data_IF_734995863374
#
_entry.id   IF_734995863374
#
_cell.length_a   1.000
_cell.length_b   1.000
_cell.length_c   1.000
_cell.angle_alpha   90.00
_cell.angle_beta   90.00
_cell.angle_gamma   90.00
#
_symmetry.space_group_name_H-M   'P 1'
#
loop_
_entity.id
_entity.type
_entity.pdbx_description
1 polymer ?
#
# COMPACT_ATOMS: atom_id res chain seq x y z
N UNK A 1 -19.70 40.16 70.41
CA UNK A 1 -20.35 39.39 70.87
C UNK A 1 -20.87 40.60 72.36
N UNK A 2 -22.05 40.38 72.42
CA UNK A 2 -22.55 41.47 73.68
C UNK A 2 -22.61 40.45 75.11
N UNK A 3 -21.66 41.63 75.88
CA UNK A 3 -21.71 41.05 77.02
C UNK A 3 -22.89 41.06 77.61
N UNK A 4 -23.78 40.01 78.25
CA UNK A 4 -25.05 39.92 78.88
C UNK A 4 -24.95 39.89 80.40
N UNK A 5 -25.00 40.84 80.80
CA UNK A 5 -25.93 41.19 81.68
C UNK A 5 -25.70 40.58 82.97
N UNK A 6 -25.24 40.78 84.06
CA UNK A 6 -25.48 40.22 85.39
C UNK A 6 -27.04 40.79 85.92
N UNK A 7 -28.10 41.48 85.15
CA UNK A 7 -29.26 41.07 85.25
C UNK A 7 -29.87 40.22 85.08
N UNK A 8 -29.24 39.69 84.15
CA UNK A 8 -29.86 37.83 83.91
C UNK A 8 -30.36 36.95 84.86
N UNK A 9 -29.40 36.97 85.92
CA UNK A 9 -29.44 36.23 87.24
C UNK A 9 -30.73 36.54 88.29
N UNK A 10 -30.41 37.93 88.79
CA UNK A 10 -31.86 38.02 89.55
C UNK A 10 -33.16 37.97 88.74
N UNK A 11 -33.33 37.88 87.38
CA UNK A 11 -34.81 37.68 86.84
C UNK A 11 -34.56 36.19 86.83
N UNK A 12 -34.00 35.35 86.79
CA UNK A 12 -33.96 34.09 86.94
C UNK A 12 -34.55 33.33 88.38
N UNK A 13 -33.89 34.14 89.56
CA UNK A 13 -34.23 34.27 90.86
C UNK A 13 -36.11 34.70 91.14
N UNK A 14 -36.18 35.79 90.50
CA UNK A 14 -37.13 35.88 90.45
C UNK A 14 -38.75 35.03 89.78
N UNK A 15 -38.23 33.93 88.81
CA UNK A 15 -38.89 33.37 88.06
C UNK A 15 -38.96 31.81 88.74
N UNK A 16 -37.89 31.65 89.70
CA UNK A 16 -38.03 30.87 90.56
C UNK A 16 -38.67 30.90 92.00
N UNK A 17 -38.98 31.96 92.47
CA UNK A 17 -40.15 32.24 93.39
C UNK A 17 -41.19 32.03 93.17
N UNK A 18 -41.82 32.65 91.51
CA UNK A 18 -43.14 33.12 91.65
C UNK A 18 -43.57 31.34 91.13
N UNK A 19 -42.55 30.41 90.33
CA UNK A 19 -42.88 29.56 89.86
C UNK A 19 -42.26 28.18 90.41
N UNK A 20 -42.86 27.30 91.30
CA UNK A 20 -42.15 26.61 92.34
C UNK A 20 -41.67 25.51 91.04
N UNK A 21 -42.02 25.28 90.13
CA UNK A 21 -41.97 23.91 89.24
C UNK A 21 -41.75 24.71 87.70
N UNK A 22 -40.61 24.57 86.68
CA UNK A 22 -40.82 25.14 85.43
C UNK A 22 -39.95 24.67 84.48
N UNK A 23 -40.26 24.37 83.31
CA UNK A 23 -39.68 23.50 82.32
C UNK A 23 -38.12 24.38 82.00
N UNK A 24 -36.96 23.52 81.82
CA UNK A 24 -36.03 23.89 81.14
C UNK A 24 -36.46 24.74 79.89
N UNK A 25 -37.17 24.12 79.06
CA UNK A 25 -37.43 25.27 77.52
C UNK A 25 -38.08 26.52 77.96
N UNK A 26 -39.13 26.62 79.01
CA UNK A 26 -39.82 27.86 79.22
C UNK A 26 -38.80 28.66 79.63
N UNK A 27 -37.59 27.79 80.65
CA UNK A 27 -36.65 28.79 81.24
C UNK A 27 -35.42 29.52 80.12
N UNK A 28 -35.25 28.52 79.01
CA UNK A 28 -34.88 29.04 77.90
C UNK A 28 -35.29 30.39 76.59
N UNK A 29 -36.93 30.02 76.65
CA UNK A 29 -37.38 30.54 76.26
C UNK A 29 -37.36 32.48 76.67
N UNK A 30 -37.72 32.32 78.54
CA UNK A 30 -38.14 33.71 78.72
C UNK A 30 -36.71 34.43 79.39
N UNK A 31 -35.36 33.89 79.30
CA UNK A 31 -34.38 34.32 78.98
C UNK A 31 -33.72 34.68 77.92
N UNK A 32 -34.14 34.39 76.97
CA UNK A 32 -33.73 34.41 75.86
C UNK A 32 -32.11 33.90 75.65
N UNK A 33 -32.21 32.90 75.97
CA UNK A 33 -30.85 31.96 75.96
C UNK A 33 -30.71 30.35 75.16
N UNK A 34 -30.04 30.27 74.82
CA UNK A 34 -30.20 28.36 74.73
C UNK A 34 -29.87 27.45 75.33
N UNK A 35 -30.90 26.50 74.76
CA UNK A 35 -31.45 25.66 76.22
C UNK A 35 -29.66 25.01 77.10
N UNK A 36 -28.99 24.75 76.02
CA UNK A 36 -27.60 24.67 76.93
C UNK A 36 -27.20 24.82 77.68
N UNK A 37 -27.09 26.31 77.42
CA UNK A 37 -26.67 27.52 78.52
C UNK A 37 -27.71 27.79 79.88
N UNK A 38 -29.47 27.28 79.47
CA UNK A 38 -30.16 27.50 80.68
C UNK A 38 -29.56 26.24 81.78
N UNK A 39 -29.17 24.89 80.75
CA UNK A 39 -29.15 23.73 81.76
C UNK A 39 -27.80 23.99 82.56
N UNK A 40 -26.62 24.39 82.26
CA UNK A 40 -25.43 24.98 82.46
C UNK A 40 -25.66 25.86 83.87
N UNK A 41 -26.73 26.65 83.97
CA UNK A 41 -27.09 27.89 85.04
C UNK A 41 -27.81 26.92 86.10
N UNK A 42 -28.52 26.14 85.48
CA UNK A 42 -29.54 24.92 86.45
C UNK A 42 -28.79 24.22 87.44
N UNK A 43 -27.46 23.71 86.95
CA UNK A 43 -26.72 22.87 87.31
C UNK A 43 -25.45 23.75 88.34
N UNK A 44 -25.66 25.15 88.60
CA UNK A 44 -24.83 25.87 89.02
C UNK A 44 -25.86 26.19 90.47
N UNK A 45 -27.03 26.43 89.94
CA UNK A 45 -28.06 26.70 91.13
C UNK A 45 -28.18 25.41 91.62
N UNK A 46 -28.21 24.05 90.98
CA UNK A 46 -28.62 23.15 91.85
C UNK A 46 -27.25 22.56 92.53
N UNK A 47 -25.87 22.71 92.18
CA UNK A 47 -24.87 22.78 92.99
C UNK A 47 -25.01 23.52 94.35
N UNK A 48 -25.66 25.38 94.34
CA UNK A 48 -25.77 25.54 95.54
C UNK A 48 -27.00 25.19 96.32
N UNK A 49 -27.65 24.14 96.14
CA UNK A 49 -28.87 23.52 96.50
C UNK A 49 -30.29 24.54 96.71
N UNK A 50 -30.17 24.99 95.57
CA UNK A 50 -31.14 26.33 95.87
C UNK A 50 -32.29 25.76 94.55
N UNK A 51 -32.17 24.86 93.25
CA UNK A 51 -32.97 24.42 93.21
C UNK A 51 -32.79 22.76 92.72
N UNK A 52 -33.87 22.02 92.64
CA UNK A 52 -33.46 20.34 92.10
C UNK A 52 -33.93 20.29 90.61
N UNK A 53 -33.35 19.29 90.11
CA UNK A 53 -33.40 19.49 88.38
C UNK A 53 -34.52 17.55 88.54
N UNK A 54 -35.27 17.95 88.27
CA UNK A 54 -36.34 16.56 87.69
C UNK A 54 -36.42 16.28 86.57
N UNK A 55 -35.79 14.86 86.60
CA UNK A 55 -36.13 14.84 84.73
C UNK A 55 -37.77 13.50 84.70
N UNK A 56 -38.41 13.99 84.08
CA UNK A 56 -39.72 12.78 84.01
C UNK A 56 -40.46 12.69 82.57
N UNK A 57 -41.10 12.25 81.75
CA UNK A 57 -41.43 11.84 80.50
C UNK A 57 -40.49 12.45 79.24
N UNK A 58 -39.53 12.76 79.37
CA UNK A 58 -38.09 13.51 78.25
C UNK A 58 -38.33 14.48 78.56
N UNK A 59 -39.07 15.40 79.65
CA UNK A 59 -38.75 17.02 79.98
C UNK A 59 -38.02 16.85 81.54
N UNK A 60 -37.44 18.27 81.18
CA UNK A 60 -36.55 18.45 82.48
C UNK A 60 -37.00 19.95 83.07
N UNK A 61 -37.14 19.41 84.41
CA UNK A 61 -38.48 20.02 85.60
C UNK A 61 -37.47 20.83 85.89
N UNK A 62 -37.24 22.27 86.70
CA UNK A 62 -36.88 23.36 87.77
C UNK A 62 -37.24 23.11 88.92
N UNK A 63 -37.02 22.50 90.30
CA UNK A 63 -38.15 22.31 90.78
C UNK A 63 -37.71 23.43 92.35
N UNK A 64 -38.01 24.54 93.19
CA UNK A 64 -36.95 25.29 93.95
C UNK A 64 -37.53 24.24 94.68
N UNK A 65 -36.21 24.64 95.65
CA UNK A 65 -35.83 23.67 97.06
C UNK A 65 -36.03 24.43 98.51
N UNK A 66 -35.74 25.75 98.02
CA UNK A 66 -36.01 26.89 99.49
C UNK A 66 -34.87 27.02 100.45
N UNK A 67 -34.14 26.43 100.74
CA UNK A 67 -33.47 26.50 102.10
C UNK A 67 -32.37 27.31 101.89
N UNK A 68 -32.28 28.75 102.12
CA UNK A 68 -31.14 29.94 102.60
C UNK A 68 -30.58 29.83 104.03
N UNK A 69 -29.63 29.65 104.16
CA UNK A 69 -29.06 29.09 105.70
C UNK A 69 -28.02 30.42 105.81
N UNK A 70 -27.64 30.82 107.06
CA UNK A 70 -26.81 31.59 107.82
C UNK A 70 -27.04 33.27 107.48
N UNK A 71 -27.76 34.09 108.52
CA UNK A 71 -27.18 33.53 109.81
C UNK A 71 -25.93 34.11 110.11
N UNK A 72 -25.75 34.60 110.71
CA UNK A 72 -24.72 35.19 112.07
C UNK A 72 -23.66 36.13 112.12
N UNK A 73 -23.62 37.36 112.34
CA UNK A 73 -22.68 37.87 112.80
C UNK A 73 -22.92 38.74 114.36
N UNK A 74 -22.56 38.67 115.61
CA UNK A 74 -23.35 39.35 116.38
C UNK A 74 -22.83 40.37 117.32
N UNK A 75 -23.65 40.77 118.29
CA UNK A 75 -24.25 42.33 118.33
C UNK A 75 -22.66 43.01 119.11
N UNK A 76 -22.82 44.41 119.75
CA UNK A 76 -22.12 45.23 120.69
C UNK A 76 -23.21 46.54 121.07
N UNK A 77 -23.49 45.68 122.29
CA UNK A 77 -24.56 46.17 123.30
C UNK A 77 -24.32 47.70 123.54
N UNK A 78 -25.70 48.51 123.82
CA UNK A 78 -25.85 49.36 124.63
C UNK A 78 -24.89 49.91 126.01
N UNK A 79 -24.53 50.67 126.36
CA UNK A 79 -25.42 51.29 127.56
C UNK A 79 -24.49 52.97 127.71
N UNK A 80 -26.20 53.83 127.71
CA UNK A 80 -26.58 54.13 129.10
C UNK A 80 -25.93 55.02 129.82
N UNK A 81 -26.48 56.22 130.27
CA UNK A 81 -26.45 57.53 130.58
C UNK A 81 -25.90 56.94 132.21
N UNK A 82 -25.53 57.21 133.68
CA UNK A 82 -26.07 57.38 134.62
C UNK A 82 -25.79 59.06 135.44
N UNK A 83 -26.77 59.16 136.72
CA UNK A 83 -26.42 60.27 137.69
C UNK A 83 -25.45 60.35 138.23
N UNK A 84 -25.12 61.72 138.64
CA UNK A 84 -24.31 61.65 140.23
C UNK A 84 -24.12 61.15 140.88
N UNK A 85 -23.35 60.89 142.04
CA UNK A 85 -23.63 60.96 143.41
C UNK A 85 -23.04 62.17 144.06
N UNK A 86 -23.26 61.83 145.77
CA UNK A 86 -23.03 62.65 146.55
C UNK A 86 -21.52 62.49 146.76
N UNK A 87 -21.35 64.33 147.80
CA UNK A 87 -20.05 64.28 148.50
C UNK A 87 -20.11 63.62 149.93
N UNK A 88 -19.19 62.81 150.12
CA UNK A 88 -18.64 62.36 151.43
C UNK A 88 -17.19 61.10 151.48
N UNK A 89 -16.61 61.20 150.15
CA UNK A 89 -15.52 59.87 150.18
C UNK A 89 -14.50 60.17 149.11
N UNK A 90 -13.97 61.22 148.89
CA UNK A 90 -13.30 61.54 147.89
C UNK A 90 -12.31 61.81 147.19
N UNK A 91 -11.97 61.35 148.62
CA UNK A 91 -9.87 61.11 148.76
C UNK A 91 -9.16 59.88 148.73
N UNK A 92 -10.49 59.06 149.04
CA UNK A 92 -9.35 57.22 148.41
C UNK A 92 -10.26 57.29 146.95
N UNK A 93 -10.92 57.69 146.19
CA UNK A 93 -11.27 56.77 145.19
C UNK A 93 -10.83 57.52 144.60
N UNK A 94 -10.32 58.92 144.78
CA UNK A 94 -9.22 59.82 143.52
C UNK A 94 -7.92 58.88 143.25
N UNK A 95 -7.26 58.31 144.19
CA UNK A 95 -6.22 57.55 144.15
C UNK A 95 -6.58 56.43 143.09
N UNK A 96 -7.64 55.91 143.54
CA UNK A 96 -7.65 54.12 142.77
C UNK A 96 -8.04 55.11 141.14
N UNK A 97 -9.15 56.13 140.71
CA UNK A 97 -9.30 56.45 139.55
C UNK A 97 -7.87 56.63 138.88
N UNK A 98 -6.97 57.95 139.52
CA UNK A 98 -5.64 57.91 138.84
C UNK A 98 -4.90 56.91 138.87
N UNK A 99 -4.77 56.00 139.40
CA UNK A 99 -4.06 54.29 139.06
C UNK A 99 -4.76 53.70 137.62
N UNK A 100 -5.54 54.05 137.96
CA UNK A 100 -6.82 53.32 136.58
C UNK A 100 -6.59 53.99 135.46
N UNK A 101 -6.26 55.19 135.78
CA UNK A 101 -6.14 56.14 134.28
C UNK A 101 -4.82 56.28 134.39
N UNK A 102 -3.61 55.85 134.65
CA UNK A 102 -2.43 55.58 134.36
C UNK A 102 -2.09 54.44 133.57
N UNK A 103 -2.93 53.34 134.17
CA UNK A 103 -2.77 51.69 133.65
C UNK A 103 -3.31 52.19 132.10
N UNK A 104 -5.02 52.33 132.25
CA UNK A 104 -5.32 52.93 131.04
C UNK A 104 -4.19 53.87 130.06
N UNK A 105 -3.69 54.88 130.17
CA UNK A 105 -2.69 55.53 129.65
C UNK A 105 -1.48 55.14 129.03
N UNK A 106 -1.74 54.05 129.86
CA UNK A 106 -0.29 53.06 129.20
C UNK A 106 -1.08 52.04 128.40
N UNK A 107 -2.26 51.36 128.74
CA UNK A 107 -2.67 50.87 127.98
C UNK A 107 -2.98 51.52 126.26
N UNK A 108 -3.39 52.36 125.92
CA UNK A 108 -3.57 53.40 125.34
C UNK A 108 -2.33 53.85 124.77
N UNK A 109 -1.52 54.07 125.01
CA UNK A 109 0.22 54.36 124.57
C UNK A 109 0.53 52.46 123.73
N UNK A 110 0.13 51.54 124.41
CA UNK A 110 0.53 50.48 123.99
C UNK A 110 -0.24 50.20 122.55
N UNK A 111 -1.71 50.43 122.89
CA UNK A 111 -2.60 50.15 121.65
C UNK A 111 -2.38 51.10 120.74
N UNK A 112 -1.98 51.91 120.77
CA UNK A 112 -1.53 53.42 120.07
C UNK A 112 -0.24 53.01 119.00
N UNK A 113 0.64 52.51 119.86
CA UNK A 113 1.74 52.05 119.69
C UNK A 113 1.74 50.74 118.24
N UNK A 114 0.66 49.85 119.45
CA UNK A 114 0.48 48.55 117.91
C UNK A 114 -0.12 49.44 116.89
N UNK A 115 -1.09 50.28 117.00
CA UNK A 115 -1.80 51.08 115.78
C UNK A 115 -0.67 51.47 114.58
N UNK A 116 0.16 51.93 115.74
CA UNK A 116 1.55 53.13 114.70
C UNK A 116 2.16 51.64 113.61
N UNK A 117 2.66 50.67 114.84
CA UNK A 117 3.05 49.05 113.78
C UNK A 117 2.14 48.78 112.96
N UNK A 118 1.01 48.61 112.91
CA UNK A 118 -0.19 47.87 111.85
C UNK A 118 -0.32 49.39 111.00
N UNK A 119 0.10 50.46 111.10
CA UNK A 119 -0.03 51.76 110.10
C UNK A 119 1.21 51.54 109.08
N UNK A 120 2.19 51.14 110.14
CA UNK A 120 3.45 51.02 109.33
C UNK A 120 3.85 49.81 107.89
N UNK A 121 2.97 48.66 108.79
CA UNK A 121 2.97 47.68 108.17
C UNK A 121 2.21 47.41 106.95
N UNK A 122 1.39 48.05 107.52
CA UNK A 122 -0.29 48.48 106.28
C UNK A 122 0.85 49.49 104.90
N UNK A 123 1.07 49.90 105.47
CA UNK A 123 2.05 51.27 104.64
C UNK A 123 2.95 50.22 103.83
N UNK A 124 3.75 49.57 104.28
CA UNK A 124 4.60 48.72 103.83
C UNK A 124 3.98 47.35 102.61
N UNK A 125 2.92 47.17 103.31
CA UNK A 125 1.91 46.01 102.37
C UNK A 125 1.85 46.57 101.17
N UNK A 126 1.32 47.74 100.99
CA UNK A 126 0.72 47.94 99.91
C UNK A 126 1.75 48.10 98.99
N UNK A 127 2.71 49.04 99.28
CA UNK A 127 4.40 48.84 97.70
C UNK A 127 5.02 47.70 97.40
N UNK A 128 5.33 46.85 98.94
CA UNK A 128 5.82 45.28 98.66
C UNK A 128 5.23 44.74 97.99
N UNK A 129 3.25 44.40 98.27
CA UNK A 129 2.50 43.09 97.55
C UNK A 129 2.01 43.67 97.27
N UNK A 130 0.95 44.88 96.91
CA UNK A 130 0.10 45.13 96.26
C UNK A 130 0.54 45.21 94.47
N UNK A 131 1.83 46.29 94.66
CA UNK A 131 2.05 47.17 94.12
C UNK A 131 2.76 46.08 92.61
N UNK A 132 3.72 45.03 93.43
CA UNK A 132 4.14 44.26 92.66
C UNK A 132 3.21 43.06 91.52
N UNK A 133 1.86 42.70 92.75
CA UNK A 133 1.32 41.97 91.82
C UNK A 133 0.22 42.63 90.54
N UNK A 134 0.22 43.84 91.21
CA UNK A 134 -0.83 45.17 90.20
C UNK A 134 0.08 44.97 88.94
N UNK A 135 1.47 45.32 88.82
CA UNK A 135 1.97 45.14 87.84
C UNK A 135 2.11 44.09 87.08
N UNK A 136 2.45 42.67 87.67
CA UNK A 136 2.18 41.00 87.14
C UNK A 136 1.22 40.89 86.42
N UNK A 137 0.03 41.29 86.87
CA UNK A 137 -1.56 41.10 86.27
C UNK A 137 -1.33 42.57 84.70
N UNK A 138 -1.03 43.39 85.25
CA UNK A 138 -0.95 44.24 84.19
C UNK A 138 0.05 44.05 82.68
N UNK A 139 1.35 43.11 83.09
CA UNK A 139 1.82 42.75 82.00
C UNK A 139 1.17 41.40 81.86
N UNK A 140 0.83 40.35 82.98
CA UNK A 140 -0.30 39.39 81.67
C UNK A 140 -1.20 39.85 81.12
N UNK A 141 -2.04 40.81 81.02
CA UNK A 141 -3.11 41.73 80.61
C UNK A 141 -2.89 42.08 79.08
N UNK A 142 -1.68 42.72 79.62
CA UNK A 142 -0.93 42.77 77.97
C UNK A 142 0.03 42.27 77.47
N UNK A 143 0.49 40.85 77.80
CA UNK A 143 0.75 39.94 77.17
C UNK A 143 -0.52 38.78 76.36
N UNK A 144 -1.75 38.87 77.17
CA UNK A 144 -2.89 38.47 76.28
C UNK A 144 -3.73 39.71 75.76
N UNK A 145 -3.59 41.03 75.58
CA UNK A 145 -3.98 41.65 74.53
C UNK A 145 -3.56 41.62 73.52
N UNK A 146 -2.00 41.45 73.74
CA UNK A 146 -1.33 41.20 72.10
C UNK A 146 -1.33 39.94 71.72
N UNK A 147 -0.83 38.71 72.22
CA UNK A 147 -2.18 37.22 71.96
C UNK A 147 -2.88 37.34 70.92
N UNK A 148 -4.45 38.26 71.68
CA UNK A 148 -5.02 38.31 70.79
C UNK A 148 -5.64 39.13 69.95
N UNK A 149 -4.58 39.83 70.14
CA UNK A 149 -4.53 41.29 68.54
C UNK A 149 -3.96 40.06 67.71
N UNK A 150 -2.61 39.44 67.93
CA UNK A 150 -2.05 38.63 67.03
C UNK A 150 -3.43 37.06 66.37
N UNK A 151 -4.11 36.87 67.16
CA UNK A 151 -5.12 35.94 66.82
C UNK A 151 -6.03 36.60 65.73
N UNK A 152 -7.06 37.94 66.19
CA UNK A 152 -7.89 38.10 65.20
C UNK A 152 -7.11 38.78 64.08
N UNK A 153 -5.61 39.46 64.06
CA UNK A 153 -5.31 39.32 62.51
C UNK A 153 -5.17 38.21 61.86
N UNK A 154 -4.41 37.23 62.72
CA UNK A 154 -4.39 35.22 61.47
C UNK A 154 -6.02 35.07 61.32
N UNK A 155 -6.85 35.58 62.09
CA UNK A 155 -8.67 35.65 61.58
C UNK A 155 -8.98 35.95 60.31
N UNK A 156 -8.19 37.54 60.54
CA UNK A 156 -8.89 38.45 59.29
C UNK A 156 -8.22 38.38 58.23
N UNK A 157 -6.90 37.68 58.29
CA UNK A 157 -6.19 36.71 56.95
C UNK A 157 -6.79 35.51 56.13
N UNK A 158 -6.90 34.70 57.21
CA UNK A 158 -7.79 34.04 56.90
C UNK A 158 -9.52 33.69 56.39
N UNK A 159 -9.88 34.93 56.71
CA UNK A 159 -11.52 35.46 56.18
C UNK A 159 -11.02 36.02 55.01
N UNK A 160 -9.89 37.05 54.61
CA UNK A 160 -10.05 37.32 53.44
C UNK A 160 -9.56 36.13 52.24
N UNK A 161 -8.59 35.19 52.84
CA UNK A 161 -8.45 33.69 51.66
C UNK A 161 -9.46 33.26 52.01
N UNK A 162 -10.82 32.72 52.68
CA UNK A 162 -11.96 32.62 52.05
C UNK A 162 -12.98 33.08 51.25
N UNK A 163 -12.83 34.50 51.19
CA UNK A 163 -13.07 35.74 50.45
C UNK A 163 -12.94 35.19 48.81
N UNK A 164 -11.93 34.93 48.59
CA UNK A 164 -11.11 34.61 47.58
C UNK A 164 -11.00 33.62 46.84
N UNK A 165 -11.30 32.28 47.89
CA UNK A 165 -11.56 30.86 47.49
C UNK A 165 -12.34 30.53 46.16
N UNK A 166 -13.95 30.58 46.56
CA UNK A 166 -14.41 30.98 45.34
C UNK A 166 -14.22 31.68 44.40
N UNK A 167 -13.99 32.36 43.80
CA UNK A 167 -13.50 32.96 43.07
C UNK A 167 -12.27 32.17 41.91
N UNK A 168 -11.67 32.14 42.91
CA UNK A 168 -10.38 30.93 42.44
C UNK A 168 -10.35 29.53 42.06
N UNK A 169 -11.68 29.24 42.55
CA UNK A 169 -12.73 27.90 42.71
C UNK A 169 -13.42 28.16 40.88
N UNK A 170 -14.24 29.27 40.64
CA UNK A 170 -14.88 29.01 39.76
C UNK A 170 -13.83 29.31 38.11
N UNK A 171 -13.19 30.45 38.25
CA UNK A 171 -12.13 30.25 37.30
C UNK A 171 -11.44 29.20 36.69
N UNK A 172 -10.99 28.52 38.17
CA UNK A 172 -10.50 27.13 37.63
C UNK A 172 -11.18 26.02 36.62
N UNK A 173 -13.22 26.09 37.66
CA UNK A 173 -13.66 25.56 36.61
C UNK A 173 -14.15 25.94 34.98
N UNK A 174 -14.16 27.61 35.07
CA UNK A 174 -14.07 27.53 33.64
C UNK A 174 -13.09 27.46 33.22
N UNK A 175 -11.90 27.21 33.40
CA UNK A 175 -10.76 26.94 32.73
C UNK A 175 -10.69 25.37 32.31
N UNK A 176 -11.19 24.55 33.42
CA UNK A 176 -11.36 23.19 33.22
C UNK A 176 -12.23 22.75 31.95
N UNK A 177 -13.22 23.31 32.27
CA UNK A 177 -14.58 23.58 30.71
C UNK A 177 -13.93 23.73 29.60
N UNK A 178 -13.01 24.63 29.63
CA UNK A 178 -12.51 25.21 28.33
C UNK A 178 -11.40 24.21 27.76
N UNK A 179 -10.81 23.55 28.65
CA UNK A 179 -10.02 22.64 28.82
C UNK A 179 -10.68 20.96 27.41
N UNK A 180 -11.68 20.83 28.51
CA UNK A 180 -12.72 19.67 28.24
C UNK A 180 -13.20 20.37 26.87
N UNK A 181 -13.75 21.37 26.29
CA UNK A 181 -13.99 21.89 24.84
C UNK A 181 -12.76 21.35 23.98
N UNK A 182 -11.72 22.07 24.07
CA UNK A 182 -10.48 22.16 23.50
C UNK A 182 -10.26 20.14 23.12
N UNK A 183 -10.43 19.39 24.27
CA UNK A 183 -10.13 18.14 24.03
C UNK A 183 -10.66 17.51 23.34
N UNK A 184 -12.48 17.71 23.53
CA UNK A 184 -13.59 16.98 22.72
C UNK A 184 -13.55 17.51 21.13
N UNK A 185 -12.81 18.67 20.51
CA UNK A 185 -12.62 19.34 19.63
C UNK A 185 -11.77 18.96 18.85
N UNK A 186 -10.26 18.62 19.46
CA UNK A 186 -9.09 17.66 18.71
C UNK A 186 -9.31 16.59 18.91
N UNK A 187 -10.24 15.88 19.63
CA UNK A 187 -10.23 14.24 19.24
C UNK A 187 -11.45 14.25 18.02
N UNK A 188 -11.75 15.42 17.84
CA UNK A 188 -13.08 15.27 16.73
C UNK A 188 -12.05 15.45 15.44
N UNK A 189 -11.18 16.11 15.68
CA UNK A 189 -10.55 16.92 14.35
C UNK A 189 -9.39 15.48 14.23
N UNK A 190 -8.73 15.02 14.86
CA UNK A 190 -7.92 13.65 15.05
C UNK A 190 -8.98 12.74 14.36
N UNK A 191 -9.89 12.24 14.61
CA UNK A 191 -10.67 11.29 14.55
C UNK A 191 -11.06 11.41 12.60
N UNK A 192 -11.19 12.59 12.51
CA UNK A 192 -11.61 12.76 10.90
C UNK A 192 -10.33 13.27 10.34
N UNK A 193 -9.11 13.34 10.55
CA UNK A 193 -8.12 13.35 9.93
C UNK A 193 -7.75 12.13 9.89
N UNK A 194 -8.13 10.94 10.74
CA UNK A 194 -7.25 9.62 10.75
C UNK A 194 -8.24 8.94 9.35
N UNK A 195 -9.70 9.38 9.36
CA UNK A 195 -10.18 8.83 8.42
C UNK A 195 -9.72 8.81 6.98
N UNK A 196 -9.70 10.78 6.85
CA UNK A 196 -8.91 11.00 5.70
C UNK A 196 -7.89 10.52 5.17
N UNK A 197 -6.69 10.13 5.82
CA UNK A 197 -5.21 9.23 5.89
C UNK A 197 -6.00 7.78 5.65
N UNK A 198 -7.03 7.29 6.16
CA UNK A 198 -6.78 5.88 5.91
C UNK A 198 -7.53 5.66 4.46
N UNK A 199 -8.84 7.14 4.07
CA UNK A 199 -9.22 6.53 2.45
C UNK A 199 -7.75 7.37 1.97
N UNK A 200 -7.37 8.19 1.66
CA UNK A 200 -6.30 8.54 0.99
C UNK A 200 -5.25 7.07 1.01
N UNK A 201 -4.83 6.44 1.99
CA UNK A 201 -4.09 5.07 2.23
C UNK A 201 -4.87 4.34 0.82
N UNK A 202 -6.29 3.97 1.13
CA UNK A 202 -6.36 3.39 -0.10
C UNK A 202 -6.56 3.28 -1.17
N UNK A 203 -6.85 4.93 -1.51
CA UNK A 203 -6.47 5.26 -3.20
C UNK A 203 -5.70 5.67 -3.41
N UNK A 204 -4.09 5.33 -2.60
CA UNK A 204 -2.64 5.62 -2.92
C UNK A 204 -2.61 3.86 -3.35
N UNK A 205 -2.97 2.84 -2.64
CA UNK A 205 -3.02 1.51 -3.12
C UNK A 205 -3.64 0.85 -4.15
N UNK A 206 -4.90 1.49 -4.12
CA UNK A 206 -6.02 0.84 -6.11
C UNK A 206 -4.63 1.89 -7.36
N UNK A 207 -4.19 3.16 -7.00
CA UNK A 207 -3.47 4.12 -7.71
C UNK A 207 -1.83 2.98 -8.19
N UNK A 208 -1.27 2.53 -7.39
CA UNK A 208 -0.46 1.23 -7.09
C UNK A 208 -0.72 0.41 -7.99
N UNK A 209 -1.56 -0.36 -7.77
CA UNK A 209 -2.23 -1.30 -8.16
C UNK A 209 -2.47 -1.51 -9.81
N UNK A 210 -3.67 -0.18 -9.82
CA UNK A 210 -3.62 0.36 -11.68
C UNK A 210 -2.24 0.81 -12.02
N UNK A 211 -1.02 0.95 -11.55
CA UNK A 211 0.15 1.58 -11.93
C UNK A 211 1.01 0.11 -12.72
N UNK A 212 0.91 -1.12 -11.81
CA UNK A 212 1.21 -2.14 -11.69
C UNK A 212 1.15 -3.03 -13.12
N UNK A 213 -0.20 -2.77 -13.07
CA UNK A 213 -1.09 -3.02 -14.41
C UNK A 213 -0.61 -2.64 -15.57
N UNK A 214 -0.75 -1.54 -15.93
CA UNK A 214 0.07 -1.21 -16.57
C UNK A 214 1.41 -1.04 -17.27
N UNK A 215 1.90 -1.38 -16.17
CA UNK A 215 3.46 -1.74 -16.67
C UNK A 215 3.50 -2.92 -16.95
N UNK A 216 2.82 -4.37 -16.74
CA UNK A 216 2.68 -5.02 -17.32
C UNK A 216 2.00 -5.30 -18.42
N UNK A 217 1.20 -4.54 -19.12
CA UNK A 217 0.48 -4.51 -19.97
C UNK A 217 1.84 -4.20 -21.40
N UNK A 218 2.59 -2.90 -20.89
CA UNK A 218 3.52 -2.30 -21.66
C UNK A 218 4.88 -2.93 -21.82
N UNK A 219 4.93 -3.80 -20.50
CA UNK A 219 6.27 -5.06 -20.99
C UNK A 219 5.39 -6.01 -21.88
N UNK A 220 4.50 -6.54 -21.93
CA UNK A 220 3.76 -7.72 -22.54
C UNK A 220 3.89 -6.38 -24.26
N UNK A 221 3.56 -5.44 -24.39
CA UNK A 221 3.61 -4.99 -25.59
C UNK A 221 5.22 -4.70 -26.45
N UNK A 222 5.65 -4.47 -25.33
CA UNK A 222 7.19 -4.39 -25.90
C UNK A 222 7.80 -5.89 -25.84
N UNK A 223 7.57 -7.04 -25.27
CA UNK A 223 7.99 -8.05 -26.24
C UNK A 223 7.60 -8.93 -27.13
N UNK A 224 5.98 -8.16 -27.17
CA UNK A 224 5.74 -9.29 -28.44
C UNK A 224 6.38 -7.76 -29.51
N UNK A 225 6.76 -6.37 -29.25
CA UNK A 225 7.12 -5.39 -30.50
C UNK A 225 9.14 -6.29 -30.44
N UNK A 226 9.55 -6.73 -29.54
CA UNK A 226 10.17 -7.27 -29.69
C UNK A 226 10.81 -8.53 -30.65
N UNK A 227 9.40 -10.00 -30.43
CA UNK A 227 9.68 -10.41 -31.20
C UNK A 227 8.89 -9.95 -32.68
N UNK A 228 8.24 -8.98 -33.05
CA UNK A 228 8.13 -8.45 -33.97
C UNK A 228 9.77 -8.12 -35.25
N UNK A 229 10.48 -7.15 -34.47
CA UNK A 229 11.39 -6.99 -34.43
C UNK A 229 12.33 -8.23 -35.28
N UNK A 230 12.41 -9.53 -34.06
CA UNK A 230 13.42 -10.34 -34.60
C UNK A 230 12.61 -11.23 -35.40
N UNK A 231 11.66 -11.50 -36.22
CA UNK A 231 10.59 -11.83 -36.76
C UNK A 231 11.37 -11.04 -38.86
N UNK A 232 11.34 -9.91 -38.56
CA UNK A 232 12.05 -8.96 -39.48
C UNK A 232 13.76 -8.83 -39.56
N UNK A 233 14.33 -9.24 -38.58
CA UNK A 233 15.66 -9.55 -38.84
C UNK A 233 15.80 -10.76 -39.51
N UNK A 234 15.28 -11.67 -39.42
CA UNK A 234 15.80 -12.86 -39.98
C UNK A 234 15.15 -13.03 -41.20
N UNK A 235 14.38 -12.32 -41.65
CA UNK A 235 13.83 -11.67 -43.36
C UNK A 235 14.59 -11.16 -43.58
N UNK A 236 15.29 -9.84 -43.25
CA UNK A 236 16.54 -9.46 -43.92
C UNK A 236 17.37 -10.04 -43.98
N UNK A 237 18.00 -11.34 -43.26
CA UNK A 237 18.82 -11.93 -43.47
C UNK A 237 18.92 -12.97 -44.81
N UNK A 238 17.51 -13.66 -44.55
CA UNK A 238 16.90 -14.31 -45.58
C UNK A 238 17.41 -13.13 -47.49
N UNK A 239 16.46 -11.94 -47.05
CA UNK A 239 16.24 -11.32 -48.50
C UNK A 239 18.19 -11.01 -48.99
N UNK A 240 18.98 -10.85 -47.65
CA UNK A 240 20.49 -10.68 -48.37
C UNK A 240 21.31 -12.22 -48.97
N UNK A 241 20.50 -12.93 -48.43
CA UNK A 241 21.03 -13.82 -48.65
C UNK A 241 20.60 -14.29 -50.29
N UNK A 242 19.40 -13.83 -50.60
CA UNK A 242 19.10 -13.81 -51.91
C UNK A 242 19.20 -12.88 -53.03
N UNK A 243 19.80 -11.75 -52.34
CA UNK A 243 20.67 -10.86 -53.10
C UNK A 243 22.64 -11.37 -53.39
N UNK A 244 22.37 -12.30 -52.50
CA UNK A 244 24.15 -13.24 -52.81
C UNK A 244 23.85 -13.84 -53.88
N UNK A 245 22.72 -14.66 -53.40
CA UNK A 245 22.22 -15.19 -54.70
C UNK A 245 22.26 -14.79 -56.41
N UNK A 246 21.43 -13.90 -56.40
CA UNK A 246 21.26 -13.56 -57.62
C UNK A 246 22.48 -12.66 -57.95
N UNK A 247 23.24 -12.29 -57.04
CA UNK A 247 24.89 -11.69 -57.59
C UNK A 247 25.08 -12.72 -58.38
N UNK A 248 25.91 -13.88 -57.97
CA UNK A 248 26.30 -15.02 -58.46
C UNK A 248 25.56 -15.68 -59.58
N UNK A 249 24.68 -15.55 -59.21
CA UNK A 249 23.76 -15.51 -61.01
C UNK A 249 23.67 -15.05 -61.98
N UNK A 250 24.08 -13.51 -61.62
CA UNK A 250 24.29 -12.51 -62.34
C UNK A 250 25.27 -12.22 -63.15
N UNK A 251 26.54 -13.06 -62.23
CA UNK A 251 28.14 -13.36 -63.12
C UNK A 251 28.34 -14.80 -63.79
N UNK A 252 27.58 -15.32 -63.21
CA UNK A 252 27.31 -16.70 -64.30
C UNK A 252 27.03 -16.03 -65.08
N UNK A 253 25.50 -15.57 -65.69
CA UNK A 253 25.03 -15.45 -66.70
C UNK A 253 26.25 -13.94 -67.83
N UNK A 254 26.61 -13.20 -66.76
CA UNK A 254 27.32 -12.09 -67.85
C UNK A 254 28.48 -13.32 -68.21
N UNK A 255 29.18 -14.07 -67.34
CA UNK A 255 30.16 -15.21 -68.45
C UNK A 255 29.74 -15.96 -69.03
N UNK A 256 28.73 -16.37 -69.06
CA UNK A 256 28.45 -17.54 -70.40
C UNK A 256 28.15 -16.67 -71.33
N UNK A 257 27.09 -14.94 -71.41
CA UNK A 257 26.67 -14.08 -72.43
C UNK A 257 28.31 -13.84 -73.29
N UNK A 258 30.06 -13.59 -72.25
CA UNK A 258 30.80 -13.38 -72.65
C UNK A 258 31.66 -15.03 -73.44
N UNK A 259 31.04 -16.41 -73.04
CA UNK A 259 31.68 -17.19 -73.89
C UNK A 259 31.02 -17.60 -75.03
N UNK A 260 29.57 -16.69 -74.96
CA UNK A 260 29.01 -17.11 -75.92
C UNK A 260 29.29 -15.97 -77.24
N UNK A 261 29.68 -14.63 -76.61
CA UNK A 261 30.69 -13.83 -78.08
C UNK A 261 31.17 -14.40 -78.25
N UNK A 262 32.64 -15.26 -77.79
CA UNK A 262 33.72 -15.31 -77.96
C UNK A 262 33.56 -16.82 -78.96
N UNK A 263 32.81 -17.28 -78.37
CA UNK A 263 32.24 -18.42 -79.66
C UNK A 263 31.59 -18.35 -80.57
N UNK A 264 31.08 -17.31 -81.03
CA UNK A 264 30.73 -16.23 -81.98
C UNK A 264 31.88 -16.24 -82.74
N UNK A 265 32.60 -15.26 -82.84
CA UNK A 265 33.42 -14.94 -82.80
C UNK A 265 34.37 -15.65 -83.28
N UNK A 266 35.03 -16.79 -82.90
CA UNK A 266 36.02 -18.41 -83.35
C UNK A 266 35.04 -18.13 -84.46
N UNK A 267 33.87 -19.14 -84.07
CA UNK A 267 32.98 -19.37 -85.70
C UNK A 267 33.00 -18.67 -86.82
N UNK A 268 32.50 -16.93 -86.42
CA UNK A 268 32.73 -16.41 -87.97
C UNK A 268 34.53 -16.57 -88.24
N UNK A 269 35.19 -16.40 -87.44
CA UNK A 269 36.49 -16.75 -88.14
C UNK A 269 36.51 -18.07 -88.60
N UNK A 270 36.09 -19.30 -88.18
CA UNK A 270 36.15 -20.63 -88.79
C UNK A 270 35.66 -20.67 -90.64
N UNK A 271 34.10 -19.52 -90.31
CA UNK A 271 33.22 -19.34 -91.25
C UNK A 271 34.40 -18.65 -92.19
N UNK A 272 34.53 -17.67 -91.91
CA UNK A 272 35.42 -16.69 -92.85
C UNK A 272 36.84 -17.46 -93.35
N UNK A 273 37.62 -18.04 -92.58
CA UNK A 273 38.52 -19.30 -92.96
C UNK A 273 38.42 -20.04 -94.07
N UNK A 274 37.46 -21.05 -93.72
CA UNK A 274 36.46 -22.10 -94.60
C UNK A 274 35.95 -21.10 -95.88
N UNK A 275 35.18 -20.25 -95.63
CA UNK A 275 35.19 -19.51 -96.97
C UNK A 275 36.39 -19.11 -98.00
N UNK A 276 37.33 -18.47 -97.13
CA UNK A 276 38.66 -18.11 -98.06
C UNK A 276 39.68 -19.66 -98.57
N UNK A 277 39.32 -20.16 -97.91
CA UNK A 277 40.32 -21.94 -98.18
C UNK A 277 38.88 -22.48 -99.67
N UNK A 278 37.65 -22.13 -99.30
CA UNK A 278 36.90 -21.95 -100.41
C UNK A 278 37.48 -21.23 -101.99
N UNK A 279 38.48 -20.99 -102.17
CA UNK A 279 38.69 -20.46 -102.78
C UNK A 279 38.06 -20.45 -104.48
N UNK A 280 37.80 -19.52 -105.26
CA UNK A 280 38.04 -19.49 -106.94
C UNK A 280 38.65 -20.73 -107.05
N UNK A 281 39.69 -21.03 -107.07
CA UNK A 281 40.19 -22.07 -107.38
C UNK A 281 40.14 -23.89 -106.85
N UNK A 282 39.74 -23.63 -106.19
CA UNK A 282 38.38 -24.61 -105.56
C UNK A 282 37.85 -25.34 -106.50
N UNK A 283 37.00 -23.91 -106.45
CA UNK A 283 35.51 -23.76 -107.75
C UNK A 283 36.18 -24.48 -108.61
N UNK A 284 36.97 -24.03 -109.54
CA UNK A 284 37.61 -23.81 -110.61
C UNK A 284 38.11 -25.38 -110.69
N UNK A 285 38.95 -25.51 -109.82
CA UNK A 285 39.22 -27.11 -109.99
C UNK A 285 38.11 -28.24 -110.05
N UNK A 286 36.96 -27.84 -108.89
CA UNK A 286 35.90 -28.64 -109.18
C UNK A 286 35.09 -28.49 -110.74
N UNK A 287 34.78 -27.47 -111.06
CA UNK A 287 34.26 -26.98 -111.84
C UNK A 287 35.28 -27.79 -113.63
N UNK A 288 36.75 -27.78 -113.49
CA UNK A 288 37.27 -28.20 -114.39
C UNK A 288 37.31 -29.70 -114.45
N UNK A 289 37.21 -30.34 -112.93
CA UNK A 289 36.99 -32.06 -113.10
C UNK A 289 35.65 -32.17 -113.36
N UNK A 290 34.29 -31.52 -113.11
CA UNK A 290 33.26 -32.01 -113.25
C UNK A 290 33.15 -31.95 -115.23
N UNK A 291 33.67 -31.07 -115.68
CA UNK A 291 33.66 -30.53 -117.18
C UNK A 291 34.47 -32.07 -117.58
N UNK A 292 35.72 -32.26 -117.35
CA UNK A 292 36.94 -33.39 -117.46
C UNK A 292 36.17 -34.87 -117.31
N UNK A 293 35.37 -35.08 -116.18
CA UNK A 293 34.37 -36.17 -116.35
C UNK A 293 33.02 -35.95 -117.27
N UNK A 294 32.59 -35.03 -117.23
CA UNK A 294 31.40 -34.74 -118.83
C UNK A 294 32.42 -34.82 -120.26
N UNK A 295 33.49 -34.77 -120.19
CA UNK A 295 33.90 -35.23 -121.15
C UNK A 295 34.43 -36.59 -121.93
N UNK A 296 34.85 -37.60 -120.72
CA UNK A 296 34.95 -38.82 -120.42
C UNK A 296 33.60 -39.63 -120.94
N UNK A 297 32.39 -39.05 -120.00
CA UNK A 297 30.97 -39.89 -120.30
C UNK A 297 30.56 -39.48 -121.86
N UNK A 298 30.99 -38.46 -122.35
CA UNK A 298 31.00 -37.48 -123.94
C UNK A 298 31.58 -38.45 -124.90
N UNK A 299 32.86 -38.92 -124.33
CA UNK A 299 33.66 -39.96 -125.23
C UNK A 299 33.39 -41.58 -125.26
N UNK A 300 32.79 -41.87 -123.73
CA UNK A 300 32.70 -42.75 -123.74
C UNK A 300 31.14 -43.21 -124.21
N UNK A 301 29.79 -42.50 -124.53
CA UNK A 301 29.13 -42.47 -124.90
C UNK A 301 29.07 -42.78 -126.82
N UNK A 302 30.32 -41.67 -126.98
CA UNK A 302 30.37 -41.89 -128.66
C UNK A 302 30.91 -43.53 -128.74
N UNK A 303 32.07 -43.61 -128.33
CA UNK A 303 32.55 -45.18 -127.98
C UNK A 303 31.54 -45.99 -128.51
N UNK A 304 30.65 -46.10 -127.07
CA UNK A 304 29.30 -47.22 -127.19
C UNK A 304 28.67 -46.92 -128.25
N UNK A 305 28.17 -45.79 -129.18
CA UNK A 305 27.39 -45.28 -130.35
C UNK A 305 28.35 -46.12 -131.76
N UNK A 306 29.88 -46.82 -131.39
CA UNK A 306 30.16 -46.65 -132.47
C UNK A 306 29.91 -48.06 -132.32
N UNK A 307 30.37 -48.75 -131.01
CA UNK A 307 30.18 -50.22 -130.96
C UNK A 307 29.22 -50.48 -131.61
N UNK A 308 27.81 -49.86 -131.10
CA UNK A 308 26.94 -50.09 -131.55
C UNK A 308 26.49 -49.84 -133.38
N UNK A 309 26.51 -49.13 -133.69
CA UNK A 309 26.95 -49.29 -135.57
C UNK A 309 27.63 -50.38 -135.84
N UNK A 310 28.91 -50.80 -135.06
CA UNK A 310 29.26 -52.10 -135.52
C UNK A 310 29.01 -53.31 -135.33
N UNK A 311 27.64 -53.63 -134.41
CA UNK A 311 27.02 -54.64 -133.58
C UNK A 311 26.08 -54.68 -134.76
N UNK A 312 25.74 -53.56 -135.29
CA UNK A 312 24.33 -53.29 -136.40
C UNK A 312 24.80 -54.25 -137.91
N UNK A 313 26.24 -53.81 -137.78
CA UNK A 313 26.89 -54.27 -139.24
C UNK A 313 27.20 -55.67 -139.21
N UNK A 314 26.92 -55.94 -137.94
CA UNK A 314 27.46 -57.85 -137.86
C UNK A 314 25.78 -58.72 -138.10
N UNK A 315 24.97 -57.88 -137.22
CA UNK A 315 23.60 -58.13 -137.31
C UNK A 315 23.07 -58.42 -138.75
N UNK A 316 23.26 -56.92 -139.67
CA UNK A 316 23.18 -56.93 -140.93
C UNK A 316 23.85 -58.30 -141.70
N UNK A 317 24.84 -58.40 -141.13
CA UNK A 317 25.49 -59.86 -142.12
C UNK A 317 25.12 -60.73 -141.67
N UNK A 318 24.67 -61.39 -140.54
CA UNK A 318 24.04 -62.37 -140.01
C UNK A 318 22.63 -62.85 -140.53
N UNK A 319 22.04 -61.90 -140.90
CA UNK A 319 20.93 -61.64 -141.23
C UNK A 319 21.30 -62.15 -142.88
N UNK A 320 21.72 -61.80 -143.73
CA UNK A 320 22.31 -62.62 -144.78
C UNK A 320 22.76 -63.39 -144.84
N UNK A 321 23.50 -64.24 -143.93
CA UNK A 321 23.93 -65.44 -143.80
C UNK A 321 23.22 -66.64 -143.09
N UNK A 322 21.74 -65.86 -142.30
CA UNK A 322 20.70 -67.10 -142.10
C UNK A 322 19.19 -66.71 -143.13
N UNK A 323 19.17 -65.55 -144.05
CA UNK A 323 18.22 -66.03 -145.50
C UNK A 323 19.55 -66.44 -146.27
N UNK A 324 20.90 -66.51 -146.13
CA UNK A 324 21.70 -68.30 -147.48
C UNK A 324 20.62 -69.65 -146.98
N UNK A 325 21.23 -69.35 -145.69
CA UNK A 325 21.19 -71.16 -144.85
C UNK A 325 19.55 -71.16 -144.83
N UNK A 326 18.74 -70.67 -144.75
CA UNK A 326 17.39 -70.37 -144.91
C UNK A 326 16.84 -71.43 -146.36
N UNK A 327 17.07 -70.70 -147.38
CA UNK A 327 17.23 -71.01 -148.48
C UNK A 327 18.27 -72.32 -149.10
N UNK A 328 19.27 -72.55 -148.26
CA UNK A 328 19.93 -73.81 -148.41
C UNK A 328 18.76 -74.94 -147.95
N UNK A 329 18.34 -74.67 -146.92
CA UNK A 329 17.54 -75.39 -145.96
C UNK A 329 16.34 -76.19 -147.15
N UNK A 330 15.67 -75.13 -147.93
CA UNK A 330 14.51 -75.38 -148.62
C UNK A 330 14.79 -76.11 -149.44
N UNK A 331 16.02 -75.82 -150.17
CA UNK A 331 16.39 -76.70 -151.36
C UNK A 331 17.00 -78.20 -150.95
N UNK A 332 17.51 -78.07 -149.78
CA UNK A 332 17.59 -80.20 -149.11
C UNK A 332 16.17 -80.55 -148.73
N UNK A 333 14.75 -79.91 -148.57
CA UNK A 333 13.61 -80.41 -147.86
C UNK A 333 12.80 -80.58 -149.33
N UNK A 334 13.12 -79.87 -150.60
CA UNK A 334 12.84 -80.04 -151.56
C UNK A 334 13.22 -81.67 -151.94
N UNK A 335 14.48 -81.56 -151.85
CA UNK A 335 15.43 -82.71 -152.57
C UNK A 335 15.14 -84.13 -151.59
N UNK A 336 14.60 -83.77 -150.30
CA UNK A 336 14.26 -84.74 -149.13
C UNK A 336 12.53 -85.48 -149.78
N UNK A 337 11.72 -84.76 -150.12
CA UNK A 337 10.44 -84.79 -150.54
C UNK A 337 10.57 -85.64 -152.00
N UNK A 338 11.60 -85.28 -153.07
CA UNK A 338 11.28 -86.17 -154.33
C UNK A 338 11.86 -87.48 -153.71
N UNK A 339 12.82 -87.86 -152.83
CA UNK A 339 13.69 -89.32 -152.80
C UNK A 339 12.03 -89.73 -152.39
N UNK A 340 11.55 -89.41 -150.74
CA UNK A 340 10.62 -90.02 -150.09
C UNK A 340 9.52 -90.09 -151.40
N UNK A 341 8.86 -89.55 -151.86
CA UNK A 341 7.99 -90.31 -152.46
C UNK A 341 8.44 -91.32 -153.45
N UNK A 342 9.44 -90.97 -154.24
CA UNK A 342 10.02 -92.31 -154.76
C UNK A 342 10.39 -93.98 -153.71
N UNK A 343 10.86 -93.84 -152.80
CA UNK A 343 11.21 -94.53 -151.82
C UNK A 343 9.72 -95.31 -151.72
N UNK A 344 8.49 -94.65 -150.90
CA UNK A 344 7.15 -95.16 -150.89
C UNK A 344 7.11 -95.76 -152.10
N UNK A 345 6.76 -95.25 -153.69
CA UNK A 345 6.55 -95.93 -154.66
C UNK A 345 7.15 -97.37 -154.73
N UNK A 346 8.68 -97.40 -154.57
CA UNK A 346 9.26 -98.74 -154.44
C UNK A 346 8.69 -99.88 -153.37
N UNK A 347 8.96 -99.15 -152.28
CA UNK A 347 7.82 -100.40 -151.35
C UNK A 347 6.86 -100.66 -151.71
N UNK A 348 5.73 -99.65 -152.30
CA UNK A 348 4.65 -100.39 -152.82
C UNK A 348 4.54 -101.72 -153.79
N UNK A 349 6.03 -101.63 -154.74
CA UNK A 349 5.80 -102.66 -155.85
C UNK A 349 6.14 -104.03 -155.31
N UNK A 350 7.44 -103.72 -154.56
CA UNK A 350 8.13 -104.68 -153.49
C UNK A 350 7.23 -106.01 -152.68
N UNK A 351 6.11 -105.14 -151.87
CA UNK A 351 4.66 -105.80 -151.32
C UNK A 351 4.06 -106.48 -152.82
N UNK A 352 3.65 -105.90 -153.82
CA UNK A 352 3.35 -106.19 -154.40
C UNK A 352 4.12 -107.80 -155.76
N UNK A 353 4.85 -107.86 -155.28
CA UNK A 353 5.94 -108.95 -156.09
C UNK A 353 5.77 -108.60 -158.00
N UNK A 354 5.87 -107.42 -157.89
CA UNK A 354 6.16 -106.88 -159.18
C UNK A 354 7.65 -106.31 -159.35
N UNK A 355 8.66 -107.45 -159.61
CA UNK A 355 10.26 -107.21 -159.06
C UNK A 355 10.32 -106.58 -160.14
N UNK A 356 10.22 -106.59 -162.00
CA UNK A 356 11.09 -105.84 -162.57
C UNK A 356 10.44 -104.67 -162.37
N UNK A 357 9.73 -103.66 -161.82
CA UNK A 357 8.90 -102.75 -161.87
C UNK A 357 9.57 -101.91 -160.63
N UNK A 358 9.67 -102.63 -159.62
CA UNK A 358 10.76 -102.40 -158.16
C UNK A 358 12.44 -102.08 -158.80
N UNK A 359 12.58 -102.97 -159.50
CA UNK A 359 14.18 -102.86 -159.98
C UNK A 359 14.22 -101.55 -160.71
N UNK A 360 13.29 -100.98 -161.88
CA UNK A 360 13.20 -99.41 -162.15
C UNK A 360 13.23 -98.72 -161.44
N UNK A 361 12.60 -98.62 -160.38
CA UNK A 361 12.34 -97.80 -159.57
C UNK A 361 13.56 -97.14 -158.75
N UNK A 362 14.36 -98.66 -158.07
CA UNK A 362 15.35 -98.73 -157.21
C UNK A 362 16.18 -97.99 -158.40
N UNK A 363 16.44 -97.87 -159.70
CA UNK A 363 16.95 -97.27 -160.70
C UNK A 363 17.29 -96.14 -161.01
N UNK A 364 15.86 -95.54 -161.06
CA UNK A 364 15.54 -93.99 -160.91
C UNK A 364 16.35 -93.84 -159.44
N UNK A 365 16.10 -94.46 -158.22
CA UNK A 365 16.66 -93.77 -157.03
C UNK A 365 18.27 -93.56 -157.25
N UNK A 366 18.64 -94.57 -157.59
CA UNK A 366 20.63 -94.88 -157.72
C UNK A 366 20.91 -93.70 -158.98
N UNK A 367 20.06 -93.20 -159.51
CA UNK A 367 20.27 -92.39 -160.76
C UNK A 367 19.75 -90.77 -159.86
N UNK A 368 19.34 -90.58 -158.94
CA UNK A 368 19.08 -89.28 -158.44
C UNK A 368 20.12 -88.90 -157.88
N UNK A 369 21.37 -89.25 -156.67
CA UNK A 369 22.60 -88.60 -157.29
C UNK A 369 22.47 -87.98 -155.49
N UNK A 370 22.19 -88.96 -154.33
CA UNK A 370 22.17 -88.64 -153.43
C UNK A 370 22.93 -89.82 -152.54
N UNK A 371 23.93 -89.91 -152.03
CA UNK A 371 24.75 -90.69 -151.48
C UNK A 371 23.83 -90.85 -149.86
#
# INVERSE_FOLDING_TARGET
>A
MKETNASSIDEVYRLFTKHKRVTLDEVAHLLNVPKAAALKWAQMLQDDKIITIESSGGETFLVWSGKFKGEHLPPTAESETPKHPSAAGVEKEFERIVREYELKMEEIKKKSAELQQLMEERADIIPSRYLPLERKFETELQLMHNKLAEKEREITELDKHLRTLPEKLTKLEEQANKLEQIEVYARKNVSQAHVKLQAESVRSREIQVSIEQHLNDARAKIQEQTEKLKRIERELVRLRKIEQWMALQYEELLRGLDELSNSKKENLERYSSLKASLTPEYFKNYIKELSALKDRYVREIHAVQKEEKELDSKVKAARKELAHLINEAKMLAEQFDSVSTKAKRAKKYAEKGEWTRFEKELESLASSGIE
#
